data_IF_512807222230
#
_entry.id   IF_512807222230
#
_cell.length_a   1.000
_cell.length_b   1.000
_cell.length_c   1.000
_cell.angle_alpha   90.00
_cell.angle_beta   90.00
_cell.angle_gamma   90.00
#
_symmetry.space_group_name_H-M   'P 1'
#
loop_
_entity.id
_entity.type
_entity.pdbx_description
1 polymer ?
#
# COMPACT_ATOMS: atom_id res chain seq x y z
N UNK A 1 -10.58 39.82 7.91
CA UNK A 1 -11.51 39.35 6.54
C UNK A 1 -10.89 38.81 5.60
N UNK A 2 -10.25 37.43 5.34
CA UNK A 2 -9.35 37.45 4.39
C UNK A 2 -10.91 37.04 2.91
N UNK A 3 -10.78 37.60 1.91
CA UNK A 3 -11.68 37.30 0.60
C UNK A 3 -10.98 36.75 0.14
N UNK A 4 -11.88 35.66 -0.20
CA UNK A 4 -11.80 34.35 -1.35
C UNK A 4 -11.52 34.62 -2.67
N UNK A 5 -10.38 34.57 -2.91
CA UNK A 5 -9.80 34.40 -4.80
C UNK A 5 -10.87 33.60 -5.52
N UNK A 6 -11.01 34.09 -6.36
CA UNK A 6 -11.93 33.24 -7.44
C UNK A 6 -11.03 32.72 -7.99
N UNK A 7 -10.47 31.44 -8.10
CA UNK A 7 -10.03 30.26 -9.26
C UNK A 7 -11.15 30.40 -10.99
N UNK A 8 -11.45 31.44 -10.63
CA UNK A 8 -12.03 31.37 -12.45
C UNK A 8 -10.91 31.87 -13.72
N UNK A 9 -10.73 30.69 -14.43
CA UNK A 9 -9.94 31.08 -16.05
C UNK A 9 -8.34 30.80 -15.81
N UNK A 10 -8.32 29.18 -15.52
CA UNK A 10 -6.47 29.23 -16.50
C UNK A 10 -6.86 27.92 -17.17
N UNK A 11 -7.85 27.95 -17.98
CA UNK A 11 -7.50 26.81 -19.21
C UNK A 11 -6.61 27.05 -20.20
N UNK A 12 -5.58 26.91 -20.26
CA UNK A 12 -4.10 27.41 -21.01
C UNK A 12 -3.31 26.30 -21.13
N UNK A 13 -3.06 25.37 -21.84
CA UNK A 13 -2.54 24.05 -22.95
C UNK A 13 -2.10 22.87 -21.91
N UNK A 14 -2.90 21.87 -22.98
CA UNK A 14 -3.05 20.74 -23.18
C UNK A 14 -1.27 20.19 -22.36
N UNK A 15 -0.97 19.79 -21.51
CA UNK A 15 0.12 18.63 -21.58
C UNK A 15 -0.72 17.49 -20.87
N UNK A 16 -0.04 16.48 -21.66
CA UNK A 16 -0.23 15.20 -21.42
C UNK A 16 -1.16 14.63 -20.24
N UNK A 17 -2.31 14.57 -20.89
CA UNK A 17 -3.54 13.91 -19.94
C UNK A 17 -2.49 12.10 -19.79
N UNK A 18 -2.31 12.36 -18.54
CA UNK A 18 -1.69 11.05 -18.29
C UNK A 18 -3.08 10.19 -17.37
N UNK A 19 -3.24 9.67 -19.14
CA UNK A 19 -5.02 8.59 -18.83
C UNK A 19 -3.90 7.27 -18.15
N UNK A 20 -4.35 7.33 -16.90
CA UNK A 20 -5.05 5.96 -16.03
C UNK A 20 -6.29 5.99 -17.08
N UNK A 21 -5.75 4.75 -17.79
CA UNK A 21 -7.22 3.60 -18.47
C UNK A 21 -7.92 3.89 -18.37
N UNK A 22 -8.67 2.84 -17.86
CA UNK A 22 -9.93 2.17 -17.94
C UNK A 22 -9.45 1.62 -16.05
N UNK A 23 -8.04 1.79 -15.89
CA UNK A 23 -7.36 1.07 -14.24
C UNK A 23 -7.45 2.44 -13.29
N UNK A 24 -7.41 2.25 -12.21
CA UNK A 24 -7.48 3.48 -11.44
C UNK A 24 -5.99 3.63 -10.72
N UNK A 25 -5.12 3.24 -11.00
CA UNK A 25 -3.80 3.18 -10.58
C UNK A 25 -2.57 2.56 -11.39
N UNK A 26 -1.76 3.28 -11.78
CA UNK A 26 -0.53 3.80 -12.61
C UNK A 26 -0.18 2.38 -13.09
N UNK A 27 -0.63 1.64 -14.37
CA UNK A 27 0.09 0.04 -14.45
C UNK A 27 1.68 0.08 -14.38
N UNK A 28 2.06 1.00 -15.25
CA UNK A 28 3.50 1.41 -15.30
C UNK A 28 4.21 1.41 -13.77
N UNK A 29 3.54 1.75 -12.88
CA UNK A 29 4.48 2.27 -11.78
C UNK A 29 4.21 0.57 -10.53
N UNK A 30 2.80 -0.04 -11.03
CA UNK A 30 2.38 -1.34 -10.09
C UNK A 30 3.88 -2.48 -10.77
N UNK A 31 4.06 -2.45 -12.46
CA UNK A 31 4.66 -3.19 -12.86
C UNK A 31 6.39 -2.62 -12.48
N UNK A 32 6.92 -1.56 -12.33
CA UNK A 32 8.02 -1.65 -11.50
C UNK A 32 8.46 -1.74 -10.55
N UNK A 33 7.17 -1.62 -9.29
CA UNK A 33 7.23 -2.50 -8.29
C UNK A 33 7.23 -3.71 -7.96
N UNK A 34 6.72 -4.50 -8.98
CA UNK A 34 6.83 -5.80 -9.46
C UNK A 34 8.14 -6.25 -9.56
N UNK A 35 8.99 -5.33 -10.53
CA UNK A 35 10.19 -5.84 -10.94
C UNK A 35 11.04 -5.62 -9.51
N UNK A 36 10.88 -4.45 -8.74
CA UNK A 36 12.11 -4.65 -7.30
C UNK A 36 11.60 -5.23 -6.33
N UNK A 37 10.55 -6.30 -6.73
CA UNK A 37 10.44 -7.05 -5.20
C UNK A 37 11.68 -8.38 -4.94
N UNK A 38 12.08 -8.37 -6.49
CA UNK A 38 13.18 -9.70 -6.26
C UNK A 38 14.09 -9.20 -7.28
N UNK A 39 15.41 -9.79 -7.50
CA UNK A 39 16.49 -9.98 -8.03
C UNK A 39 16.20 -11.22 -9.42
N UNK A 40 15.31 -11.86 -8.75
CA UNK A 40 14.81 -12.75 -9.86
C UNK A 40 13.75 -12.81 -11.05
N UNK A 41 12.89 -11.46 -10.94
CA UNK A 41 11.96 -11.31 -11.83
C UNK A 41 12.49 -10.88 -13.15
N UNK A 42 12.52 -11.50 -14.12
CA UNK A 42 13.55 -11.24 -15.24
C UNK A 42 12.33 -10.09 -16.16
N UNK A 43 10.37 -11.35 -16.25
CA UNK A 43 10.01 -10.73 -17.35
C UNK A 43 8.37 -11.00 -16.24
N UNK A 44 7.54 -9.59 -16.49
CA UNK A 44 5.96 -9.93 -16.00
C UNK A 44 5.17 -9.64 -16.77
N UNK A 45 4.30 -10.93 -17.16
CA UNK A 45 2.81 -10.43 -17.98
C UNK A 45 2.31 -9.01 -18.42
N UNK A 46 1.46 -9.34 -19.31
CA UNK A 46 0.78 -7.92 -19.30
C UNK A 46 0.03 -8.32 -18.97
N UNK A 47 -0.74 -9.49 -18.56
CA UNK A 47 -1.85 -9.12 -17.66
C UNK A 47 -1.98 -9.18 -16.00
N UNK A 48 -0.50 -9.33 -15.76
CA UNK A 48 -0.50 -9.28 -14.07
C UNK A 48 -0.80 -7.65 -13.50
N UNK A 49 -0.07 -6.73 -13.94
CA UNK A 49 -0.30 -5.25 -13.52
C UNK A 49 -1.89 -4.98 -13.56
N UNK A 50 -2.35 -5.27 -14.85
CA UNK A 50 -3.64 -5.46 -14.69
C UNK A 50 -4.71 -5.64 -13.30
N UNK A 51 -4.03 -7.09 -13.03
CA UNK A 51 -5.05 -7.91 -11.94
C UNK A 51 -4.58 -7.15 -10.57
N UNK A 52 -3.24 -6.92 -10.34
CA UNK A 52 -2.65 -5.80 -9.44
C UNK A 52 -3.30 -4.79 -9.32
N UNK A 53 -3.71 -4.33 -10.09
CA UNK A 53 -4.22 -2.88 -10.46
C UNK A 53 -5.80 -2.63 -9.47
N UNK A 54 -6.42 -3.96 -10.02
CA UNK A 54 -7.70 -3.77 -9.03
C UNK A 54 -7.34 -5.02 -7.71
N UNK A 55 -6.95 -5.52 -7.78
CA UNK A 55 -6.32 -6.09 -6.63
C UNK A 55 -6.22 -5.16 -4.96
N UNK A 56 -5.11 -3.99 -5.50
CA UNK A 56 -4.28 -3.21 -4.97
C UNK A 56 -5.15 -2.24 -4.76
N UNK A 57 -6.34 -2.11 -5.45
CA UNK A 57 -8.00 -1.07 -5.14
C UNK A 57 -8.67 -1.90 -4.29
N UNK A 58 -8.90 -2.98 -4.47
CA UNK A 58 -9.63 -3.70 -2.91
C UNK A 58 -9.27 -3.59 -1.88
N UNK A 59 -7.78 -3.83 -2.03
CA UNK A 59 -6.86 -3.75 -0.78
C UNK A 59 -6.56 -2.69 -0.03
N UNK A 60 -6.45 -1.35 -0.40
CA UNK A 60 -6.53 -0.20 0.26
C UNK A 60 -7.84 0.10 0.49
N UNK A 61 -8.89 -0.21 0.10
CA UNK A 61 -10.37 -0.11 0.77
C UNK A 61 -11.07 -0.92 1.85
N UNK A 62 -10.34 -2.07 1.74
CA UNK A 62 -10.74 -2.92 2.92
C UNK A 62 -9.75 -2.87 4.15
N UNK A 63 -8.40 -2.23 3.86
CA UNK A 63 -7.54 -1.62 5.07
C UNK A 63 -8.11 0.00 5.43
N UNK A 64 -8.23 0.20 4.97
CA UNK A 64 -8.93 1.52 5.23
C UNK A 64 -10.08 1.48 5.95
N UNK A 65 -11.07 0.36 5.09
CA UNK A 65 -12.49 0.34 6.29
C UNK A 65 -12.29 -0.15 7.96
N UNK A 66 -11.03 -1.25 8.15
CA UNK A 66 -10.53 -1.54 9.16
C UNK A 66 -10.01 -0.51 10.53
N UNK A 67 -9.40 0.10 9.54
CA UNK A 67 -8.56 0.82 10.17
C UNK A 67 -9.72 2.19 10.50
N UNK A 68 -10.56 2.28 9.96
CA UNK A 68 -11.82 3.07 10.25
C UNK A 68 -12.35 2.97 11.76
N UNK A 69 -12.81 1.23 11.43
CA UNK A 69 -13.45 1.24 12.62
C UNK A 69 -12.71 1.58 14.16
N UNK A 70 -11.51 1.25 14.25
CA UNK A 70 -10.45 1.59 15.21
C UNK A 70 -10.60 2.94 15.46
N UNK A 71 -10.70 3.95 14.24
CA UNK A 71 -10.74 5.52 14.46
C UNK A 71 -11.92 5.84 15.51
N UNK A 72 -13.16 4.89 14.98
CA UNK A 72 -14.44 5.02 15.63
C UNK A 72 -14.46 4.78 16.97
N UNK A 73 -14.10 3.47 17.35
CA UNK A 73 -13.73 3.55 18.61
C UNK A 73 -12.84 4.30 19.66
N UNK A 74 -12.35 5.25 18.80
CA UNK A 74 -11.30 6.08 19.75
C UNK A 74 -12.47 7.46 19.25
N UNK A 75 -13.49 7.44 19.25
CA UNK A 75 -14.38 8.53 19.12
C UNK A 75 -14.11 9.39 18.05
N UNK A 76 -12.89 9.66 17.10
CA UNK A 76 -12.87 10.24 16.29
C UNK A 76 -12.95 10.30 15.29
N UNK A 77 -12.88 11.03 14.29
CA UNK A 77 -13.18 11.21 13.09
C UNK A 77 -12.33 11.14 12.17
N UNK A 78 -11.03 11.25 12.13
CA UNK A 78 -9.65 11.36 11.48
C UNK A 78 -8.72 9.96 11.41
N UNK A 79 -8.33 9.56 10.41
CA UNK A 79 -7.69 7.91 10.59
C UNK A 79 -6.11 8.45 10.83
N UNK A 80 -5.75 7.61 12.14
CA UNK A 80 -4.54 8.26 12.27
C UNK A 80 -3.39 6.66 12.07
N UNK A 81 -1.69 7.15 12.51
CA UNK A 81 -1.41 5.99 11.83
C UNK A 81 -1.17 5.11 12.33
N UNK A 82 -1.52 5.20 13.84
CA UNK A 82 -1.91 4.06 14.75
C UNK A 82 -3.05 3.18 15.00
N UNK A 83 -4.47 3.42 14.31
CA UNK A 83 -5.51 2.88 13.79
C UNK A 83 -4.74 2.40 12.47
N UNK A 84 -4.15 2.26 12.09
CA UNK A 84 -4.06 1.84 11.14
C UNK A 84 -2.87 0.64 11.27
N UNK A 85 -2.07 1.10 12.16
CA UNK A 85 -0.99 -0.30 12.74
C UNK A 85 -2.14 -1.17 13.77
N UNK A 86 -2.93 -0.51 14.60
CA UNK A 86 -4.33 -1.52 15.51
C UNK A 86 -4.64 -2.31 14.52
N UNK A 87 -5.44 -1.94 13.36
CA UNK A 87 -6.08 -2.43 12.45
C UNK A 87 -5.04 -3.70 11.54
N UNK A 88 -3.48 -3.80 11.33
CA UNK A 88 -2.90 -4.51 10.92
C UNK A 88 -2.90 -5.90 11.99
N UNK A 89 -2.34 -5.46 13.27
CA UNK A 89 -2.16 -6.45 14.15
C UNK A 89 -3.58 -6.90 14.58
N UNK A 90 -4.43 -6.87 14.52
CA UNK A 90 -5.93 -6.95 15.00
C UNK A 90 -6.25 -8.34 13.58
N UNK A 91 -5.52 -7.77 12.57
CA UNK A 91 -6.02 -8.84 11.55
C UNK A 91 -4.78 -10.08 10.72
N UNK A 92 -5.11 -11.17 11.20
CA UNK A 92 -4.36 -12.02 10.71
C UNK A 92 -3.75 -12.00 9.37
N UNK A 93 -4.62 -11.84 8.11
CA UNK A 93 -4.63 -11.78 6.67
C UNK A 93 -3.08 -10.78 6.35
N UNK A 94 -3.47 -9.76 7.29
CA UNK A 94 -2.68 -8.55 7.26
C UNK A 94 -0.80 -8.71 7.99
N UNK A 95 -0.45 -9.96 8.76
CA UNK A 95 0.53 -9.92 9.23
C UNK A 95 1.80 -9.35 8.29
N UNK A 96 1.84 -9.43 6.88
CA UNK A 96 3.09 -9.54 6.13
C UNK A 96 3.34 -7.69 6.30
N UNK A 97 2.22 -6.78 6.97
CA UNK A 97 2.88 -5.66 7.12
C UNK A 97 3.44 -5.09 8.29
N UNK A 98 3.20 -6.15 9.58
CA UNK A 98 3.16 -5.91 11.02
C UNK A 98 4.72 -5.62 11.53
N UNK A 99 5.92 -6.33 10.70
CA UNK A 99 7.42 -5.05 10.71
C UNK A 99 7.04 -3.85 9.67
N UNK A 100 6.47 -3.58 9.02
CA UNK A 100 5.76 -2.09 7.75
C UNK A 100 5.64 -1.08 9.42
N UNK A 101 4.53 -1.73 10.25
CA UNK A 101 4.05 -0.78 10.79
C UNK A 101 4.25 -0.38 11.97
N UNK A 102 5.07 -1.30 12.72
CA UNK A 102 5.92 -1.60 14.17
C UNK A 102 7.34 -0.72 13.78
N UNK A 103 7.69 -0.71 12.78
CA UNK A 103 9.31 -0.72 12.48
C UNK A 103 9.84 1.27 12.23
N UNK A 104 8.85 2.18 12.70
CA UNK A 104 9.22 3.33 13.23
C UNK A 104 10.77 3.27 14.02
N UNK A 105 11.00 2.70 14.83
CA UNK A 105 12.35 2.59 15.33
C UNK A 105 13.50 1.48 15.29
N UNK A 106 13.41 0.82 14.94
CA UNK A 106 14.77 -0.45 14.56
C UNK A 106 14.57 -1.46 13.33
N UNK A 107 15.93 -0.61 12.74
CA UNK A 107 16.38 -1.49 11.52
C UNK A 107 17.04 -2.91 13.11
N UNK A 108 16.82 -3.82 12.59
CA UNK A 108 17.08 -4.87 13.07
C UNK A 108 17.28 -5.96 12.22
N UNK A 109 17.83 -6.47 11.75
CA UNK A 109 17.97 -7.72 11.03
C UNK A 109 17.56 -9.05 11.34
N UNK A 110 16.89 -9.63 10.54
CA UNK A 110 16.15 -10.98 10.90
C UNK A 110 17.29 -12.08 9.94
N UNK A 111 18.32 -12.40 10.79
CA UNK A 111 18.86 -12.84 10.30
C UNK A 111 18.48 -14.83 10.37
N UNK A 112 19.49 -15.78 9.25
CA UNK A 112 18.43 -17.17 8.85
C UNK A 112 18.34 -17.48 9.90
N UNK A 113 16.91 -18.26 10.15
CA UNK A 113 16.71 -19.58 10.98
C UNK A 113 17.75 -20.81 10.81
N UNK A 114 18.65 -20.74 11.62
CA UNK A 114 19.32 -22.42 11.44
C UNK A 114 18.23 -23.26 11.83
N UNK A 115 18.03 -24.66 10.83
CA UNK A 115 17.41 -25.37 10.93
C UNK A 115 18.36 -26.60 11.06
N UNK A 116 18.72 -26.56 12.55
CA UNK A 116 19.56 -27.75 12.98
C UNK A 116 18.68 -29.06 12.07
N UNK A 117 19.83 -29.92 11.63
CA UNK A 117 19.12 -30.97 11.19
C UNK A 117 19.65 -32.20 11.60
N UNK A 118 18.45 -32.70 13.05
CA UNK A 118 18.43 -33.70 13.95
C UNK A 118 17.92 -34.71 12.92
N UNK A 119 19.00 -35.57 12.43
CA UNK A 119 18.55 -36.69 11.65
C UNK A 119 18.75 -37.67 12.71
N UNK A 120 17.76 -38.22 13.41
CA UNK A 120 17.87 -39.16 14.02
C UNK A 120 17.88 -40.62 13.44
N UNK A 121 18.52 -41.22 13.09
CA UNK A 121 18.47 -42.87 12.44
C UNK A 121 19.87 -43.10 12.21
#
# INVERSE_FOLDING_TARGET
MRQPRRYSGLTMCGGISGRTGPHSLPLARIKKIMKNSGEDVKMISGEAPIVFSKACEMFIEELTRRSWMTTLEGKRRTVHKDDVASAVVATDIFDFLVSLVSGSCCSEDITPVEIETLEKS
#
